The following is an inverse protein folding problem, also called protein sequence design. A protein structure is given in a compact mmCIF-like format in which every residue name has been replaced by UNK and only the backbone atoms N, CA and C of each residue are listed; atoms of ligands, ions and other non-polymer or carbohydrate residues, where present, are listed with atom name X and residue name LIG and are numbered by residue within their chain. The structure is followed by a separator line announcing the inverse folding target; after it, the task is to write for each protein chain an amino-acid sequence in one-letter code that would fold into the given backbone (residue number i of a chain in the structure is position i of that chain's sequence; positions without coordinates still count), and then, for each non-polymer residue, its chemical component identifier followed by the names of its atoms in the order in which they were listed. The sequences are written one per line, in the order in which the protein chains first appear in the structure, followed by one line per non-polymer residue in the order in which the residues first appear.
data_IF_046734574001
#
_entry.id   IF_046734574001
#
_cell.length_a   1.000
_cell.length_b   1.000
_cell.length_c   1.000
_cell.angle_alpha   90.00
_cell.angle_beta   90.00
_cell.angle_gamma   90.00
#
_symmetry.space_group_name_H-M   'P 1'
#
loop_
_entity.id
_entity.type
_entity.pdbx_description
1 polymer ?
#
# COMPACT_ATOMS: atom_id res chain seq x y z
N UNK A 1 -38.86 30.01 -1.03
CA UNK A 1 -37.78 29.91 -1.61
C UNK A 1 -36.75 28.19 -0.96
N UNK A 2 -36.82 28.83 0.67
CA UNK A 2 -36.24 27.64 1.57
C UNK A 2 -37.07 26.18 1.89
N UNK A 3 -38.19 26.11 1.58
CA UNK A 3 -38.62 24.39 1.31
C UNK A 3 -38.06 23.67 0.25
N UNK A 4 -37.94 24.12 -0.59
CA UNK A 4 -37.48 23.38 -2.44
C UNK A 4 -35.98 23.30 -2.16
N UNK A 5 -35.41 23.98 -0.91
CA UNK A 5 -34.03 23.45 -0.57
C UNK A 5 -33.96 21.84 0.10
N UNK A 6 -34.92 22.41 1.01
CA UNK A 6 -34.57 21.06 1.97
C UNK A 6 -35.43 19.92 1.51
N UNK A 7 -36.34 19.82 0.36
CA UNK A 7 -36.94 18.87 -0.05
C UNK A 7 -35.42 18.24 -1.32
N UNK A 8 -34.76 19.23 -1.94
CA UNK A 8 -33.74 18.46 -3.03
C UNK A 8 -33.22 17.89 -2.02
N UNK A 9 -32.15 18.39 -1.08
CA UNK A 9 -31.31 17.72 0.21
C UNK A 9 -31.91 16.74 0.69
N UNK A 10 -33.06 16.72 0.93
CA UNK A 10 -33.59 15.29 1.52
C UNK A 10 -33.64 14.19 0.59
N UNK A 11 -34.18 14.80 -0.42
CA UNK A 11 -33.83 13.79 -1.85
C UNK A 11 -32.36 12.77 -1.78
N UNK A 12 -31.47 13.89 -1.64
CA UNK A 12 -29.97 13.45 -2.19
C UNK A 12 -29.52 12.55 -0.62
N UNK A 13 -30.07 13.03 0.12
CA UNK A 13 -29.46 12.06 1.36
C UNK A 13 -30.23 10.69 1.33
N UNK A 14 -31.88 10.61 0.76
CA UNK A 14 -32.76 9.25 0.81
C UNK A 14 -31.46 8.68 -0.12
N UNK A 15 -31.32 8.85 -1.75
CA UNK A 15 -30.35 8.77 -2.41
C UNK A 15 -28.98 7.98 -1.76
N UNK A 16 -28.18 9.15 -1.02
CA UNK A 16 -27.00 8.60 -0.14
C UNK A 16 -27.18 7.25 0.93
N UNK A 17 -28.42 7.19 1.58
CA UNK A 17 -28.56 6.79 2.29
C UNK A 17 -29.17 5.02 1.41
N UNK A 18 -29.96 5.34 0.48
CA UNK A 18 -30.02 4.15 -0.49
C UNK A 18 -28.68 2.84 -1.17
N UNK A 19 -27.60 4.09 -1.16
CA UNK A 19 -26.07 3.13 -1.40
C UNK A 19 -25.32 2.52 -0.36
N UNK A 20 -25.87 3.15 0.77
CA UNK A 20 -25.21 2.85 2.12
C UNK A 20 -25.18 1.01 1.94
N UNK A 21 -26.61 0.60 1.69
CA UNK A 21 -26.77 -1.27 1.94
C UNK A 21 -25.36 -2.01 0.81
N UNK A 22 -26.00 -1.17 -0.47
CA UNK A 22 -24.93 -1.73 -1.50
C UNK A 22 -23.47 -1.95 -1.62
N UNK A 23 -22.83 -0.50 -1.03
CA UNK A 23 -21.64 -0.16 -0.62
C UNK A 23 -21.12 -1.29 0.73
N UNK A 24 -22.07 -1.25 1.75
CA UNK A 24 -21.26 -1.99 3.05
C UNK A 24 -21.50 -3.15 2.12
N UNK A 25 -22.16 -4.28 1.34
CA UNK A 25 -21.66 -5.02 1.29
C UNK A 25 -20.65 -5.49 0.26
N UNK A 26 -20.80 -4.56 -0.67
CA UNK A 26 -19.58 -4.72 -1.71
C UNK A 26 -18.22 -4.74 -1.22
N UNK A 27 -17.95 -3.83 -0.03
CA UNK A 27 -17.06 -4.01 1.07
C UNK A 27 -16.69 -5.45 1.83
N UNK A 28 -17.53 -5.56 2.19
CA UNK A 28 -17.57 -7.28 2.73
C UNK A 28 -16.80 -8.05 1.82
N UNK A 29 -17.87 -7.97 0.63
CA UNK A 29 -17.09 -9.21 -0.06
C UNK A 29 -15.43 -8.93 -0.84
N UNK A 30 -15.07 -7.40 -1.15
CA UNK A 30 -13.86 -7.31 -1.03
C UNK A 30 -12.70 -7.30 -0.23
N UNK A 31 -13.71 -7.59 1.13
CA UNK A 31 -12.47 -7.76 2.55
C UNK A 31 -12.47 -9.54 2.09
N UNK A 32 -13.42 -9.94 1.94
CA UNK A 32 -13.21 -11.50 2.06
C UNK A 32 -12.20 -12.04 0.91
N UNK A 33 -12.50 -11.28 -0.31
CA UNK A 33 -11.52 -11.77 -1.57
C UNK A 33 -10.27 -11.47 -0.90
N UNK A 34 -9.52 -10.11 -0.37
CA UNK A 34 -8.70 -9.56 0.40
C UNK A 34 -8.05 -10.58 1.16
N UNK A 35 -8.59 -11.31 1.77
CA UNK A 35 -8.42 -11.95 3.09
C UNK A 35 -7.82 -13.28 2.15
N UNK A 36 -8.98 -13.96 1.29
CA UNK A 36 -8.40 -15.49 0.33
C UNK A 36 -6.82 -14.89 -0.23
N UNK A 37 -6.82 -13.64 -0.80
CA UNK A 37 -5.78 -13.58 -1.00
C UNK A 37 -4.53 -13.55 -0.48
N UNK A 38 -4.60 -12.31 0.18
CA UNK A 38 -3.33 -12.45 1.59
C UNK A 38 -3.05 -13.69 1.78
N UNK A 39 -3.97 -14.71 2.23
CA UNK A 39 -3.94 -15.86 2.83
C UNK A 39 -3.04 -17.24 1.53
N UNK A 40 -3.01 -16.48 0.64
CA UNK A 40 -2.92 -17.63 -0.56
C UNK A 40 -1.42 -16.90 -1.46
N UNK A 41 -0.79 -15.94 -1.27
CA UNK A 41 -0.01 -14.91 -1.77
C UNK A 41 0.73 -15.61 -0.39
N UNK A 42 0.93 -15.88 0.43
CA UNK A 42 1.45 -15.87 1.60
C UNK A 42 1.72 -14.59 1.99
N UNK A 43 1.10 -13.66 2.37
CA UNK A 43 1.87 -12.19 2.48
C UNK A 43 2.14 -11.97 4.12
N UNK A 44 1.78 -13.36 4.85
CA UNK A 44 2.32 -13.16 6.19
C UNK A 44 3.67 -13.01 6.34
N UNK A 45 4.07 -12.98 7.42
CA UNK A 45 5.50 -12.32 7.87
C UNK A 45 6.40 -13.76 7.69
N UNK A 46 7.40 -13.35 6.82
CA UNK A 46 8.26 -14.89 6.91
C UNK A 46 8.80 -15.31 8.41
N UNK A 47 8.50 -16.77 8.24
CA UNK A 47 9.68 -17.10 9.51
C UNK A 47 11.15 -17.18 9.48
N UNK A 48 11.53 -17.41 10.64
CA UNK A 48 13.04 -16.87 11.07
C UNK A 48 13.91 -17.89 9.80
N UNK A 49 13.82 -18.98 9.93
CA UNK A 49 14.29 -19.83 9.39
C UNK A 49 14.02 -19.51 7.42
N UNK A 50 12.87 -19.21 7.06
CA UNK A 50 12.84 -18.60 5.50
C UNK A 50 13.51 -17.28 5.65
N UNK A 51 13.92 -16.82 6.67
CA UNK A 51 14.50 -15.30 6.24
C UNK A 51 16.26 -15.29 6.27
N UNK A 52 16.44 -16.55 6.96
CA UNK A 52 17.75 -16.81 6.71
C UNK A 52 18.34 -17.21 5.32
N UNK A 53 17.50 -18.62 4.93
CA UNK A 53 17.56 -18.98 3.64
C UNK A 53 17.43 -17.67 2.36
N UNK A 54 16.44 -16.80 2.59
CA UNK A 54 16.79 -15.54 1.67
C UNK A 54 17.57 -14.68 1.77
N UNK A 55 18.40 -14.83 2.84
CA UNK A 55 19.88 -13.94 3.16
C UNK A 55 20.70 -14.79 2.65
N UNK A 56 20.63 -16.42 2.42
CA UNK A 56 21.62 -16.79 1.88
C UNK A 56 21.88 -17.24 0.79
N UNK A 57 20.50 -17.02 0.06
CA UNK A 57 20.19 -16.27 -1.27
C UNK A 57 20.70 -15.55 -1.90
N UNK A 58 20.40 -14.65 -1.49
CA UNK A 58 20.69 -12.78 -1.82
C UNK A 58 22.76 -12.94 -1.93
N UNK A 59 23.31 -13.65 -1.00
CA UNK A 59 24.78 -13.97 -1.04
C UNK A 59 25.46 -14.54 -1.93
N UNK A 60 24.27 -15.85 -2.72
CA UNK A 60 24.73 -16.46 -3.56
C UNK A 60 24.52 -15.75 -5.08
N UNK A 61 23.34 -14.87 -5.03
CA UNK A 61 22.94 -13.48 -6.18
C UNK A 61 24.49 -13.39 -6.34
N UNK A 62 25.15 -12.89 -5.24
CA UNK A 62 26.10 -11.29 -5.46
C UNK A 62 27.31 -12.09 -5.56
N UNK A 63 27.67 -13.52 -6.23
CA UNK A 63 28.93 -14.16 -6.26
C UNK A 63 29.25 -13.59 -7.51
N UNK A 64 30.50 -12.89 -7.75
CA UNK A 64 30.97 -12.27 -9.08
C UNK A 64 30.84 -13.54 -10.45
N UNK A 65 30.67 -14.42 -9.88
CA UNK A 65 30.41 -15.87 -11.11
C UNK A 65 29.14 -15.51 -11.22
N UNK A 66 27.69 -14.87 -11.14
CA UNK A 66 26.39 -15.02 -11.10
C UNK A 66 26.62 -13.73 -12.09
N UNK A 67 26.72 -12.63 -11.73
CA UNK A 67 27.10 -11.04 -12.23
C UNK A 67 27.47 -11.16 -13.41
N UNK A 68 28.61 -12.05 -13.76
CA UNK A 68 29.36 -11.55 -15.14
C UNK A 68 28.38 -12.15 -16.14
N UNK A 69 27.24 -13.12 -15.40
CA UNK A 69 26.49 -14.27 -16.81
C UNK A 69 25.03 -13.42 -16.86
N UNK A 70 24.77 -12.29 -16.55
CA UNK A 70 23.53 -11.41 -16.47
C UNK A 70 23.01 -10.83 -18.02
N UNK A 71 21.75 -11.30 -17.82
CA UNK A 71 21.10 -10.71 -19.37
C UNK A 71 20.47 -9.40 -19.17
N UNK A 72 20.25 -8.89 -20.48
CA UNK A 72 19.38 -7.54 -20.24
C UNK A 72 17.64 -7.57 -19.79
N UNK A 73 17.31 -8.86 -19.66
CA UNK A 73 16.14 -9.44 -19.34
C UNK A 73 16.06 -9.60 -18.05
N UNK A 74 17.54 -10.36 -17.22
CA UNK A 74 17.74 -9.97 -15.63
C UNK A 74 17.91 -8.81 -14.81
N UNK A 75 18.76 -8.13 -16.29
CA UNK A 75 18.55 -6.30 -15.44
C UNK A 75 17.27 -6.14 -15.20
N UNK A 76 16.36 -6.06 -16.44
CA UNK A 76 14.96 -5.53 -16.57
C UNK A 76 14.10 -5.96 -15.39
N UNK A 77 14.10 -7.34 -14.82
CA UNK A 77 13.33 -8.19 -13.80
C UNK A 77 13.79 -7.69 -12.52
N UNK A 78 14.84 -7.84 -12.13
CA UNK A 78 15.81 -7.03 -11.15
C UNK A 78 15.62 -5.43 -11.19
N UNK A 79 15.05 -4.30 -11.92
CA UNK A 79 14.94 -3.15 -11.69
C UNK A 79 13.29 -3.33 -11.12
N UNK A 80 12.18 -3.99 -11.89
CA UNK A 80 10.93 -3.94 -11.33
C UNK A 80 10.81 -4.41 -10.08
N UNK A 81 11.44 -5.10 -9.45
CA UNK A 81 11.58 -6.37 -8.22
C UNK A 81 11.79 -5.38 -7.07
N UNK A 82 12.95 -4.33 -7.71
CA UNK A 82 13.89 -3.18 -6.89
C UNK A 82 12.52 -2.35 -6.73
N UNK A 83 12.16 -1.13 -7.62
CA UNK A 83 10.89 -0.51 -7.69
C UNK A 83 10.22 -0.99 -6.51
N UNK A 84 9.58 -2.34 -6.83
CA UNK A 84 8.55 -2.86 -5.67
C UNK A 84 9.22 -2.56 -3.77
N UNK A 85 10.30 -3.09 -3.93
CA UNK A 85 10.78 -3.08 -2.98
C UNK A 85 10.99 -1.52 -2.00
N UNK A 86 11.31 -0.82 -2.78
CA UNK A 86 11.65 0.94 -2.72
C UNK A 86 10.14 1.28 -2.24
N UNK A 87 8.72 0.50 -3.41
CA UNK A 87 7.85 0.88 -2.94
C UNK A 87 7.64 0.99 -1.12
N UNK A 88 7.71 -0.42 -1.05
CA UNK A 88 7.30 -0.53 0.40
C UNK A 88 8.21 -0.41 0.99
N UNK A 89 9.32 0.26 0.75
CA UNK A 89 10.29 1.73 2.17
C UNK A 89 9.47 2.46 1.99
N UNK A 90 9.21 3.53 1.31
CA UNK A 90 8.12 4.76 0.94
C UNK A 90 7.00 4.41 2.20
N UNK A 91 5.77 3.43 1.89
CA UNK A 91 5.23 3.38 2.41
C UNK A 91 5.39 2.76 4.19
N UNK A 92 6.62 2.61 4.54
CA UNK A 92 7.28 2.45 5.65
C UNK A 92 7.17 3.72 6.31
N UNK A 93 7.71 4.39 5.36
CA UNK A 93 8.24 5.80 5.85
C UNK A 93 6.92 6.55 6.52
N UNK A 94 5.97 6.67 5.72
CA UNK A 94 4.39 6.89 5.79
C UNK A 94 3.97 6.37 6.77
N UNK A 95 4.13 5.24 7.39
CA UNK A 95 3.77 4.95 8.62
C UNK A 95 4.44 5.12 9.55
N UNK A 96 5.32 5.20 9.56
CA UNK A 96 6.42 5.36 10.63
C UNK A 96 6.40 7.09 11.05
N UNK A 97 6.52 7.90 10.12
CA UNK A 97 6.40 9.55 10.07
C UNK A 97 4.55 10.00 10.77
N UNK A 98 3.60 8.38 10.14
CA UNK A 98 2.09 9.05 10.20
C UNK A 98 1.28 10.10 9.65
N UNK A 99 2.28 10.17 8.27
CA UNK A 99 2.20 11.62 7.45
C UNK A 99 1.77 11.08 6.28
N UNK A 100 0.64 11.78 5.37
CA UNK A 100 0.89 11.13 4.13
C UNK A 100 1.77 11.92 3.08
N UNK A 101 1.89 13.13 3.34
CA UNK A 101 2.87 13.67 2.78
C UNK A 101 3.36 14.92 3.40
N UNK A 102 4.52 15.36 3.03
CA UNK A 102 6.49 15.90 4.10
C UNK A 102 6.24 15.42 5.41
N UNK A 103 6.88 15.62 6.62
CA UNK A 103 7.25 15.78 7.33
C UNK A 103 6.24 16.58 8.29
N UNK A 104 5.50 16.36 8.94
CA UNK A 104 4.73 17.65 10.00
C UNK A 104 5.60 18.56 10.63
N UNK A 105 6.16 19.13 10.26
CA UNK A 105 7.50 19.98 11.17
C UNK A 105 6.41 21.35 11.34
N UNK A 106 6.77 22.37 12.39
CA UNK A 106 5.96 23.30 12.82
C UNK A 106 6.70 24.11 11.71
N UNK A 107 5.86 25.01 10.90
CA UNK A 107 6.68 25.77 9.82
C UNK A 107 7.17 27.13 10.94
N UNK A 108 7.95 27.41 10.46
CA UNK A 108 9.10 28.73 11.29
C UNK A 108 8.03 30.53 11.24
N UNK A 109 7.39 30.09 10.42
CA UNK A 109 6.31 31.62 10.50
C UNK A 109 5.42 31.13 11.37
N UNK A 110 5.18 30.03 12.66
CA UNK A 110 4.79 30.18 13.83
C UNK A 110 5.30 30.68 14.82
N UNK A 111 6.84 30.93 14.66
CA UNK A 111 7.48 30.87 16.20
C UNK A 111 7.41 32.78 16.15
N UNK A 112 7.02 33.58 14.93
CA UNK A 112 6.81 35.00 15.38
C UNK A 112 5.85 35.33 15.58
N UNK A 113 4.87 34.50 16.55
CA UNK A 113 3.34 34.96 17.01
C UNK A 113 3.84 35.16 18.61
#
# INVERSE_FOLDING_TARGET
MASKFIGCAQVYLNKALALQKPVVYNTKVAIEIAKQVYKKEGMAFPSGAQFAEAQQSVQNALKIKNLKNLTFSDVAKGGVIFAEIYTFFLIGEIVGRRNLIGYNVESEESAHH
#
